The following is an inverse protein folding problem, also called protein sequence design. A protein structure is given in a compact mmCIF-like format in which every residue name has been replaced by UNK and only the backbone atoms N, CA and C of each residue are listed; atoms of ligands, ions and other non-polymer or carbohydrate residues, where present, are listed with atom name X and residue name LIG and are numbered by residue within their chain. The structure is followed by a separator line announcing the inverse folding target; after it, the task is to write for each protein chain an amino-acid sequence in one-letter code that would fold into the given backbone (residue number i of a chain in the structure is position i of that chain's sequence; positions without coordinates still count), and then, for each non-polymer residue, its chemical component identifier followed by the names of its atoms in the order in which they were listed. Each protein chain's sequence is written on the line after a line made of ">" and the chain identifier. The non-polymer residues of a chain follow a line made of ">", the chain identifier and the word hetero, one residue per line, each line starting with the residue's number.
data_IF_770319204680
#
_entry.id   IF_770319204680
#
_cell.length_a   1.000
_cell.length_b   1.000
_cell.length_c   1.000
_cell.angle_alpha   90.00
_cell.angle_beta   90.00
_cell.angle_gamma   90.00
#
_symmetry.space_group_name_H-M   'P 1'
#
loop_
_entity.id
_entity.type
_entity.pdbx_description
1 polymer ?
#
# COMPACT_ATOMS: atom_id res chain seq x y z
N UNK A 1 -10.29 28.27 17.80
CA UNK A 1 -8.97 28.52 18.51
C UNK A 1 -7.91 29.56 17.51
N UNK A 2 -7.75 30.40 17.04
CA UNK A 2 -7.31 31.22 15.82
C UNK A 2 -5.76 31.04 16.99
N UNK A 3 -5.07 30.84 15.60
CA UNK A 3 -3.34 30.54 15.44
C UNK A 3 -2.96 31.45 16.25
N UNK A 4 -2.08 31.47 17.08
CA UNK A 4 -1.11 32.85 17.95
C UNK A 4 -0.74 33.44 16.23
N UNK A 5 -0.36 34.57 16.31
CA UNK A 5 0.70 35.03 15.22
C UNK A 5 1.89 34.62 15.05
N UNK A 6 2.51 34.25 16.39
CA UNK A 6 4.24 33.73 16.69
C UNK A 6 4.10 32.60 16.28
N UNK A 7 3.05 31.79 15.74
CA UNK A 7 3.52 30.57 15.46
C UNK A 7 3.58 30.55 14.14
N UNK A 8 2.42 31.45 13.67
CA UNK A 8 2.30 31.78 11.94
C UNK A 8 3.89 32.20 10.71
N UNK A 9 4.67 32.83 11.53
CA UNK A 9 6.12 33.14 11.79
C UNK A 9 6.91 32.32 11.61
N UNK A 10 6.70 31.62 12.83
CA UNK A 10 8.04 30.80 13.49
C UNK A 10 7.66 29.51 12.09
N UNK A 11 6.27 28.89 11.86
CA UNK A 11 6.55 27.78 10.23
C UNK A 11 6.80 28.77 9.20
N UNK A 12 6.61 30.22 9.19
CA UNK A 12 6.84 30.63 7.95
C UNK A 12 8.63 30.72 7.67
N UNK A 13 9.15 30.72 9.22
CA UNK A 13 11.16 31.21 9.14
C UNK A 13 11.39 29.47 9.13
N UNK A 14 10.76 28.60 9.78
CA UNK A 14 11.21 26.81 9.24
C UNK A 14 11.24 26.64 7.69
N UNK A 15 9.93 26.90 7.05
CA UNK A 15 9.97 26.79 5.52
C UNK A 15 10.89 27.50 4.83
N UNK A 16 11.09 28.76 5.52
CA UNK A 16 12.44 28.98 4.48
C UNK A 16 13.76 29.22 4.57
N UNK A 17 13.98 28.22 6.15
CA UNK A 17 15.10 27.57 5.80
C UNK A 17 15.37 26.55 5.35
N UNK A 18 14.07 26.34 5.71
CA UNK A 18 14.55 24.37 4.91
C UNK A 18 14.35 23.87 3.64
N UNK A 19 13.79 24.92 2.99
CA UNK A 19 13.06 25.05 1.76
C UNK A 19 14.31 24.81 0.78
N UNK A 20 15.33 25.44 0.74
CA UNK A 20 16.08 25.66 -0.60
C UNK A 20 17.40 24.41 -0.45
N UNK A 21 17.68 23.79 0.70
CA UNK A 21 18.05 22.62 1.44
C UNK A 21 17.18 21.21 0.97
N UNK A 22 16.24 21.33 1.02
CA UNK A 22 15.28 20.48 0.34
C UNK A 22 15.05 20.18 -1.06
N UNK A 23 15.11 21.41 -1.76
CA UNK A 23 15.63 21.53 -3.27
C UNK A 23 16.56 21.30 -4.14
N UNK A 24 17.66 21.61 -3.04
CA UNK A 24 19.01 20.66 -3.61
C UNK A 24 19.19 19.48 -3.23
N UNK A 25 18.71 18.81 -2.35
CA UNK A 25 18.89 17.61 -2.21
C UNK A 25 18.36 16.80 -3.14
N UNK A 26 16.78 17.45 -3.55
CA UNK A 26 15.81 16.76 -4.55
C UNK A 26 15.18 15.69 -3.84
N UNK A 27 14.64 14.48 -4.64
CA UNK A 27 13.35 13.51 -4.41
C UNK A 27 14.01 12.17 -4.39
N UNK A 28 15.04 11.96 -5.04
CA UNK A 28 15.59 10.98 -5.59
C UNK A 28 16.28 10.21 -4.53
N UNK A 29 16.34 9.13 -4.54
CA UNK A 29 17.56 8.14 -3.78
C UNK A 29 18.93 8.14 -3.69
N UNK A 30 19.17 9.71 -4.26
CA UNK A 30 20.66 9.68 -4.43
C UNK A 30 21.55 10.04 -3.39
N UNK A 31 22.83 10.22 -3.41
CA UNK A 31 24.33 10.30 -2.66
C UNK A 31 24.55 9.36 -1.21
N UNK A 32 24.73 10.19 -0.21
CA UNK A 32 25.46 8.82 0.81
C UNK A 32 24.74 8.61 1.75
N UNK A 33 24.30 7.82 2.93
CA UNK A 33 23.71 7.93 3.66
C UNK A 33 22.91 8.93 4.61
N UNK A 34 23.94 9.91 4.73
CA UNK A 34 23.70 11.36 5.25
C UNK A 34 22.80 12.27 4.88
N UNK A 35 23.07 12.55 3.25
CA UNK A 35 22.35 13.01 2.21
C UNK A 35 20.59 12.20 2.56
N UNK A 36 20.59 10.99 2.06
CA UNK A 36 19.39 10.05 2.06
C UNK A 36 18.39 11.10 3.59
N UNK A 37 19.08 10.57 4.76
CA UNK A 37 18.74 10.53 6.38
C UNK A 37 18.49 12.11 6.48
N UNK A 38 19.24 13.28 5.63
CA UNK A 38 18.56 14.76 5.83
C UNK A 38 17.87 14.78 5.03
N UNK A 39 17.26 14.04 3.57
CA UNK A 39 15.99 14.44 2.93
C UNK A 39 14.98 13.81 3.33
N UNK A 40 15.05 13.09 3.88
CA UNK A 40 13.84 11.74 4.26
C UNK A 40 13.52 13.23 5.79
N UNK A 41 14.56 13.39 6.50
CA UNK A 41 13.50 14.88 7.34
C UNK A 41 13.55 16.02 7.46
N UNK A 42 14.00 16.63 6.10
CA UNK A 42 13.77 17.69 5.62
C UNK A 42 12.39 17.94 4.87
N UNK A 43 12.02 16.82 3.77
CA UNK A 43 10.45 16.72 3.25
C UNK A 43 9.43 16.37 4.74
N UNK A 44 9.60 15.63 5.80
CA UNK A 44 8.55 15.64 6.82
C UNK A 44 8.85 16.78 7.67
N UNK A 45 9.45 18.28 7.64
CA UNK A 45 9.48 19.18 8.33
C UNK A 45 8.38 19.84 7.32
N UNK A 46 9.22 19.75 6.44
CA UNK A 46 8.59 20.93 5.28
C UNK A 46 7.16 20.68 5.10
N UNK A 47 6.22 18.88 5.11
CA UNK A 47 4.99 18.35 5.12
C UNK A 47 4.57 19.17 6.53
N UNK A 48 5.11 18.72 7.65
CA UNK A 48 4.67 18.77 9.37
C UNK A 48 4.52 20.52 9.25
N UNK A 49 5.42 21.28 8.69
CA UNK A 49 4.69 22.77 8.73
C UNK A 49 4.50 23.40 7.77
N UNK A 50 3.58 22.65 6.78
CA UNK A 50 2.59 23.35 5.80
C UNK A 50 3.59 23.82 4.24
N UNK A 51 4.10 23.72 3.83
CA UNK A 51 4.66 24.07 2.67
C UNK A 51 3.76 22.79 1.99
N UNK A 52 3.24 24.14 1.15
CA UNK A 52 2.27 23.74 0.04
C UNK A 52 2.75 22.44 -1.29
N UNK A 53 3.73 23.15 -1.59
CA UNK A 53 4.47 22.44 -2.91
C UNK A 53 5.16 21.22 -2.19
N UNK A 54 5.53 20.92 -1.40
CA UNK A 54 6.13 19.85 -0.75
C UNK A 54 4.99 18.56 -0.87
N UNK A 55 3.46 19.36 -0.13
CA UNK A 55 2.82 18.72 0.02
C UNK A 55 1.66 18.23 -1.36
N UNK A 56 1.89 19.16 -2.59
CA UNK A 56 1.23 18.42 -3.23
C UNK A 56 2.18 17.63 -3.78
N UNK A 57 3.51 17.80 -4.28
CA UNK A 57 4.55 16.58 -4.66
C UNK A 57 4.46 15.30 -4.10
N UNK A 58 4.17 15.64 -2.50
CA UNK A 58 4.01 14.47 -1.93
C UNK A 58 3.21 13.52 -2.25
N UNK A 59 1.86 13.99 -2.47
CA UNK A 59 0.08 13.51 -2.75
C UNK A 59 0.26 13.22 -4.01
N UNK A 60 0.59 14.06 -4.39
CA UNK A 60 0.83 13.31 -6.26
C UNK A 60 1.44 11.98 -6.55
N UNK A 61 2.79 12.28 -5.78
CA UNK A 61 3.52 10.85 -5.43
C UNK A 61 2.83 9.75 -5.28
N UNK A 62 2.11 9.99 -4.09
CA UNK A 62 1.20 8.80 -3.59
C UNK A 62 -0.09 8.24 -4.39
N UNK A 63 -0.89 9.38 -4.96
CA UNK A 63 -1.14 8.87 -6.36
C UNK A 63 -1.27 8.22 -7.27
N UNK A 64 -0.34 8.88 -7.59
CA UNK A 64 0.61 7.98 -8.54
C UNK A 64 0.92 6.19 -8.45
N UNK A 65 1.46 6.05 -7.27
CA UNK A 65 2.02 4.89 -6.79
C UNK A 65 0.20 3.96 -6.75
N UNK A 66 -0.38 4.60 -6.21
CA UNK A 66 -1.49 3.99 -6.13
C UNK A 66 -2.40 3.41 -6.94
N UNK A 67 -1.96 4.47 -8.30
CA UNK A 67 -3.18 4.13 -9.49
C UNK A 67 -1.94 3.06 -10.39
N UNK A 68 -1.08 3.44 -10.50
CA UNK A 68 0.04 1.90 -10.63
C UNK A 68 -0.09 0.69 -9.76
N UNK A 69 -0.31 0.62 -8.90
CA UNK A 69 -1.12 -0.62 -7.92
C UNK A 69 -1.91 -1.07 -8.44
N UNK A 70 -3.43 -0.16 -8.52
CA UNK A 70 -4.36 -0.76 -9.23
C UNK A 70 -4.60 -1.41 -10.43
N UNK A 71 -3.38 -0.72 -11.84
CA UNK A 71 -3.00 -0.58 -12.95
C UNK A 71 -2.57 -2.35 -12.97
N UNK A 72 -1.67 -2.58 -12.16
CA UNK A 72 -1.08 -3.47 -12.10
C UNK A 72 -1.30 -5.17 -11.83
N UNK A 73 -2.37 -4.57 -10.35
CA UNK A 73 -3.83 -5.76 -10.33
C UNK A 73 -4.53 -5.49 -11.38
N UNK A 74 -4.88 -4.81 -11.82
CA UNK A 74 -5.85 -4.94 -12.82
C UNK A 74 -5.74 -5.82 -14.20
N UNK A 75 -4.21 -6.13 -14.89
CA UNK A 75 -3.32 -6.76 -15.28
C UNK A 75 -3.73 -8.35 -14.82
N UNK A 76 -3.97 -8.57 -14.02
CA UNK A 76 -4.26 -10.07 -14.01
C UNK A 76 -5.57 -10.19 -13.90
N UNK A 77 -6.56 -10.00 -14.26
CA UNK A 77 -8.23 -9.82 -15.05
C UNK A 77 -7.85 -9.82 -16.71
N UNK A 78 -6.67 -9.19 -16.72
CA UNK A 78 -7.12 -9.64 -18.50
C UNK A 78 -5.64 -10.83 -19.05
N UNK A 79 -6.43 -11.89 -19.21
CA UNK A 79 -6.09 -12.84 -19.93
C UNK A 79 -5.24 -12.84 -20.74
N UNK A 80 -4.80 -11.53 -21.87
CA UNK A 80 -4.15 -10.77 -23.11
C UNK A 80 -2.82 -10.56 -22.25
N UNK A 81 -3.01 -10.11 -21.33
CA UNK A 81 -1.85 -9.18 -20.31
C UNK A 81 -0.83 -10.26 -19.40
N UNK A 82 -1.69 -11.26 -18.42
CA UNK A 82 -1.46 -11.81 -17.93
C UNK A 82 -1.85 -13.31 -17.84
N UNK A 83 -1.27 -14.50 -18.09
CA UNK A 83 -1.75 -15.92 -17.96
C UNK A 83 -2.45 -16.19 -17.17
N UNK A 84 -3.52 -16.98 -16.65
CA UNK A 84 -4.13 -17.50 -15.83
C UNK A 84 -2.72 -18.47 -14.98
N UNK A 85 -2.27 -18.64 -15.40
CA UNK A 85 -1.52 -18.97 -14.56
C UNK A 85 -0.43 -18.63 -13.41
N UNK A 86 -0.06 -17.49 -14.14
CA UNK A 86 0.78 -16.80 -13.65
C UNK A 86 0.05 -15.72 -12.28
N UNK A 87 -1.31 -15.57 -12.74
CA UNK A 87 -2.16 -14.48 -11.96
C UNK A 87 -2.14 -14.66 -10.38
N UNK A 88 -2.14 -15.66 -9.98
CA UNK A 88 -1.70 -15.93 -8.39
C UNK A 88 0.00 -15.24 -7.84
N UNK A 89 1.03 -15.31 -8.89
CA UNK A 89 1.88 -14.38 -8.49
C UNK A 89 2.32 -13.08 -8.54
N UNK A 90 1.26 -12.87 -9.81
CA UNK A 90 1.07 -11.21 -9.78
C UNK A 90 1.04 -10.53 -8.41
N UNK A 91 -0.42 -11.12 -8.21
CA UNK A 91 -1.15 -11.08 -7.17
C UNK A 91 0.11 -11.08 -5.55
N UNK A 92 0.65 -11.90 -5.88
CA UNK A 92 1.08 -12.40 -4.50
C UNK A 92 2.36 -11.29 -4.38
N UNK A 93 2.92 -10.73 -5.59
CA UNK A 93 3.53 -9.48 -5.37
C UNK A 93 3.31 -8.55 -5.09
N UNK A 94 2.08 -7.80 -5.73
CA UNK A 94 1.17 -6.99 -5.04
C UNK A 94 0.94 -6.56 -3.48
N UNK A 95 0.76 -8.26 -2.69
CA UNK A 95 0.32 -8.19 -1.73
C UNK A 95 1.68 -8.02 -0.47
N UNK A 96 3.21 -8.59 -1.16
CA UNK A 96 4.00 -8.17 -0.53
C UNK A 96 4.19 -6.96 -0.37
N UNK A 97 3.74 -5.55 -1.13
CA UNK A 97 4.26 -4.27 -1.52
C UNK A 97 3.67 -3.55 -0.34
N UNK A 98 4.13 -3.10 0.48
CA UNK A 98 4.16 -2.14 1.51
C UNK A 98 2.93 -1.06 1.51
N UNK A 99 2.91 -0.69 0.29
CA UNK A 99 1.87 0.00 -0.14
C UNK A 99 0.78 -0.32 -0.87
N UNK A 100 0.77 -1.67 -1.47
CA UNK A 100 -0.12 -2.17 -2.47
C UNK A 100 -0.42 -3.25 -1.58
N UNK A 101 -0.58 -3.80 -0.06
CA UNK A 101 -0.74 -4.84 0.41
C UNK A 101 -2.40 -5.09 0.62
N UNK A 102 -2.69 -3.31 1.32
CA UNK A 102 -4.24 -3.39 1.44
C UNK A 102 -4.81 -2.69 0.58
N UNK A 103 -4.59 -2.65 -0.51
CA UNK A 103 -5.32 -2.57 -1.91
C UNK A 103 -5.60 -3.92 -2.54
N UNK A 104 -4.80 -4.78 -2.38
CA UNK A 104 -4.46 -6.22 -3.03
C UNK A 104 -5.61 -7.07 -2.76
N UNK A 105 -6.05 -6.78 -0.87
CA UNK A 105 -6.89 -7.64 0.12
C UNK A 105 -8.42 -6.93 -0.94
N UNK A 106 -8.25 -5.99 -1.09
CA UNK A 106 -9.51 -5.27 -0.98
C UNK A 106 -10.01 -5.44 -2.90
N UNK A 107 -9.02 -5.96 -3.89
CA UNK A 107 -8.84 -6.28 -4.97
C UNK A 107 -9.48 -7.69 -5.43
N UNK A 108 -8.72 -8.32 -3.91
CA UNK A 108 -9.20 -9.77 -4.21
C UNK A 108 -10.35 -9.79 -3.83
N UNK A 109 -10.94 -9.21 -2.62
CA UNK A 109 -12.55 -9.13 -2.27
C UNK A 109 -13.24 -8.54 -3.40
N UNK A 110 -13.27 -7.97 -4.45
CA UNK A 110 -13.93 -7.53 -4.97
C UNK A 110 -14.29 -8.07 -6.10
N UNK A 111 -12.66 -9.09 -6.59
CA UNK A 111 -13.01 -9.99 -7.72
C UNK A 111 -12.90 -11.38 -7.55
N UNK A 112 -13.68 -11.49 -6.07
CA UNK A 112 -13.86 -13.28 -5.67
C UNK A 112 -13.95 -14.10 -6.87
N UNK A 113 -15.55 -13.97 -6.85
CA UNK A 113 -16.24 -14.74 -8.19
C UNK A 113 -15.03 -15.15 -9.48
N UNK A 114 -14.49 -14.22 -9.67
CA UNK A 114 -14.11 -14.28 -10.91
C UNK A 114 -12.27 -15.37 -10.38
N UNK A 115 -11.77 -15.16 -9.51
CA UNK A 115 -10.84 -15.93 -9.17
C UNK A 115 -11.50 -17.40 -8.92
N UNK A 116 -12.19 -17.68 -8.27
CA UNK A 116 -12.91 -18.98 -8.00
C UNK A 116 -13.79 -19.27 -9.34
N UNK A 117 -14.02 -18.83 -10.37
CA UNK A 117 -14.17 -19.05 -11.72
C UNK A 117 -13.05 -19.58 -12.33
N UNK A 118 -11.83 -19.20 -12.11
CA UNK A 118 -10.81 -18.91 -12.91
C UNK A 118 -10.05 -20.37 -12.26
N UNK A 119 -9.79 -20.55 -11.37
CA UNK A 119 -9.09 -21.24 -10.44
C UNK A 119 -9.37 -22.86 -9.77
N UNK A 120 -10.85 -22.58 -9.53
CA UNK A 120 -11.92 -23.50 -8.93
C UNK A 120 -11.16 -23.00 -7.06
N UNK A 121 -12.50 -23.24 -6.41
CA UNK A 121 -12.77 -23.17 -4.95
C UNK A 121 -11.48 -24.05 -4.43
N UNK A 122 -10.62 -24.30 -3.18
CA UNK A 122 -9.99 -24.75 -2.88
C UNK A 122 -8.40 -24.88 -3.86
N UNK A 123 -8.55 -24.60 -4.74
CA UNK A 123 -7.06 -24.95 -5.60
C UNK A 123 -6.06 -24.07 -4.65
N UNK A 124 -4.53 -24.54 -5.02
CA UNK A 124 -3.62 -24.03 -4.84
C UNK A 124 -3.45 -22.59 -4.89
N UNK A 125 -3.87 -22.05 -6.15
CA UNK A 125 -3.67 -20.67 -6.71
C UNK A 125 -4.83 -19.70 -5.76
N UNK A 126 -5.45 -20.11 -5.77
CA UNK A 126 -6.16 -19.58 -4.17
C UNK A 126 -5.98 -19.46 -3.50
N UNK A 127 -5.20 -20.70 -2.69
CA UNK A 127 -4.63 -20.62 -1.44
C UNK A 127 -3.35 -19.59 -1.33
N UNK A 128 -2.85 -19.72 -2.48
CA UNK A 128 -1.47 -18.68 -2.36
C UNK A 128 -1.85 -17.26 -2.57
N UNK A 129 -2.73 -16.85 -3.48
CA UNK A 129 -3.50 -15.49 -3.27
C UNK A 129 -4.09 -14.74 -1.93
N UNK A 130 -4.73 -16.16 -0.96
CA UNK A 130 -4.92 -15.86 0.18
C UNK A 130 -3.88 -15.70 1.40
N UNK A 131 -3.12 -16.37 1.39
CA UNK A 131 -2.28 -16.38 1.82
C UNK A 131 -1.66 -15.31 2.03
N UNK A 132 -1.21 -14.35 0.81
CA UNK A 132 0.08 -13.67 0.69
C UNK A 132 -1.09 -12.52 0.51
N UNK A 133 -2.20 -12.58 0.64
CA UNK A 133 -3.02 -11.19 0.50
C UNK A 133 -3.24 -10.80 1.93
N UNK A 134 -3.12 -12.16 3.08
CA UNK A 134 -3.91 -11.28 5.10
C UNK A 134 -2.07 -11.86 5.53
N UNK A 135 -1.69 -12.69 5.24
CA UNK A 135 -0.29 -13.12 5.96
C UNK A 135 -0.03 -11.61 6.41
N UNK A 136 -0.21 -10.28 6.01
CA UNK A 136 0.64 -8.99 6.57
C UNK A 136 -0.28 -8.40 7.84
N UNK A 137 -1.67 -9.49 7.65
CA UNK A 137 -2.91 -8.63 8.91
C UNK A 137 -2.48 -9.13 10.36
N UNK A 138 -2.33 -8.09 11.38
CA UNK A 138 -1.92 -8.62 12.33
C UNK A 138 -3.03 -8.05 13.46
N UNK A 139 -4.02 -7.17 13.15
CA UNK A 139 -5.24 -6.24 13.71
C UNK A 139 -6.50 -6.79 14.39
N UNK A 140 -6.73 -6.66 15.42
CA UNK A 140 -8.33 -7.43 15.54
C UNK A 140 -9.13 -6.82 14.31
N UNK A 141 -9.28 -5.79 14.15
CA UNK A 141 -10.05 -5.33 13.11
C UNK A 141 -10.14 -5.90 11.38
N UNK A 142 -8.76 -5.90 10.94
CA UNK A 142 -8.69 -7.38 10.33
C UNK A 142 -9.44 -8.35 10.05
N UNK A 143 -9.13 -8.91 11.08
CA UNK A 143 -9.69 -10.35 11.86
C UNK A 143 -10.75 -10.35 11.54
N UNK A 144 -11.81 -9.15 12.38
CA UNK A 144 -13.02 -9.57 11.85
C UNK A 144 -13.57 -9.25 10.67
N UNK A 145 -13.05 -8.25 9.86
CA UNK A 145 -13.32 -8.19 8.42
C UNK A 145 -12.92 -9.21 7.59
N UNK A 146 -12.05 -10.13 7.40
CA UNK A 146 -11.58 -11.10 6.94
C UNK A 146 -12.77 -12.52 7.65
N UNK A 147 -13.12 -12.70 8.51
CA UNK A 147 -13.97 -13.45 9.15
C UNK A 147 -15.30 -13.50 8.78
N UNK A 148 -16.02 -12.20 8.68
CA UNK A 148 -16.88 -11.94 7.82
C UNK A 148 -17.24 -11.87 6.58
N UNK A 149 -16.01 -11.58 5.84
CA UNK A 149 -16.00 -12.09 4.23
C UNK A 149 -16.34 -13.28 3.66
N UNK A 150 -15.52 -14.41 5.18
CA UNK A 150 -15.56 -15.82 4.85
C UNK A 150 -17.01 -16.00 5.31
N UNK A 151 -17.47 -15.83 6.48
CA UNK A 151 -18.40 -16.12 7.11
C UNK A 151 -19.77 -16.61 5.82
N UNK A 152 -20.00 -18.18 5.70
CA UNK A 152 -21.17 -18.42 4.93
C UNK A 152 -20.28 -18.83 3.29
N UNK A 153 -19.22 -18.72 3.40
CA UNK A 153 -18.47 -18.98 1.58
C UNK A 153 -17.99 -20.49 1.73
N UNK A 154 -18.07 -20.97 0.69
CA UNK A 154 -17.17 -22.30 0.75
C UNK A 154 -16.20 -21.68 -0.08
N UNK A 155 -15.28 -21.80 0.95
CA UNK A 155 -13.43 -21.32 1.41
C UNK A 155 -12.42 -22.42 0.93
N UNK A 156 -13.35 -23.73 0.78
CA UNK A 156 -11.89 -24.67 0.76
C UNK A 156 -11.14 -24.82 1.88
N UNK A 157 -9.84 -24.98 1.29
CA UNK A 157 -8.88 -25.01 2.50
C UNK A 157 -8.21 -23.76 3.03
N UNK A 158 -8.76 -22.39 2.40
CA UNK A 158 -8.00 -21.15 2.56
C UNK A 158 -8.79 -21.08 4.63
N UNK A 159 -9.74 -22.02 5.24
CA UNK A 159 -9.61 -21.31 6.50
C UNK A 159 -8.26 -22.38 7.29
N UNK A 160 -7.59 -23.27 6.97
CA UNK A 160 -6.62 -23.46 7.37
C UNK A 160 -5.08 -22.16 7.39
N UNK A 161 -5.12 -21.61 6.00
CA UNK A 161 -4.40 -20.68 5.74
C UNK A 161 -4.56 -19.09 6.81
N UNK A 162 -6.18 -18.95 7.14
CA UNK A 162 -6.05 -17.81 8.28
C UNK A 162 -6.35 -18.57 9.34
N UNK A 163 -6.09 -19.46 9.80
CA UNK A 163 -6.24 -20.45 11.21
C UNK A 163 -4.16 -19.78 11.55
N UNK A 164 -3.40 -20.01 10.54
CA UNK A 164 -2.00 -19.89 10.41
C UNK A 164 -1.24 -18.73 10.82
N UNK A 165 -2.57 -17.76 9.75
CA UNK A 165 -1.77 -16.17 9.81
C UNK A 165 -1.96 -15.71 11.12
N UNK A 166 -2.64 -16.13 11.80
CA UNK A 166 -3.37 -15.65 13.31
C UNK A 166 -2.20 -16.13 14.68
N UNK A 167 -1.57 -17.20 14.17
CA UNK A 167 -0.85 -18.32 15.40
C UNK A 167 0.67 -17.26 15.40
N UNK A 168 0.87 -16.52 14.35
CA UNK A 168 1.99 -15.48 14.68
C UNK A 168 2.34 -13.99 15.48
#
# INVERSE_FOLDING_TARGET
>A
MQESPALSLFHKYVRNLMKPVAVKLGWTDEGDHLKKKLRSALLRVLIRFGDEETITKAKLTFQNLMHLNVRYLNYSLDRDKVRPQDTASVIGVAARNTIGRLLTWRFVRMNWPYFVEMFGPGSFSMDMILSESISHFSSKFDYDEIKNFFNGRDVGTGVQSLQQSLRE
#
